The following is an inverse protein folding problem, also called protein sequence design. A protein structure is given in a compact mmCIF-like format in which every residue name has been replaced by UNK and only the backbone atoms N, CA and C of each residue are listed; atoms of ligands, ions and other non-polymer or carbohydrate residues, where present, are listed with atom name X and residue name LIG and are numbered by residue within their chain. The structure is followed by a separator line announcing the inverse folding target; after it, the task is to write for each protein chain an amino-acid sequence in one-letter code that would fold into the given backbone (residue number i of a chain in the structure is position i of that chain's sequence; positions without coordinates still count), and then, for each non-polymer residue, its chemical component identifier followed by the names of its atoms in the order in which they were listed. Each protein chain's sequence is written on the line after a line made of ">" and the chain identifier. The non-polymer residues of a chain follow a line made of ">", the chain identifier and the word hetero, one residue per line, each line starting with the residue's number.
data_IF_153031510684
#
_entry.id   IF_153031510684
#
_cell.length_a   1.000
_cell.length_b   1.000
_cell.length_c   1.000
_cell.angle_alpha   90.00
_cell.angle_beta   90.00
_cell.angle_gamma   90.00
#
_symmetry.space_group_name_H-M   'P 1'
#
loop_
_entity.id
_entity.type
_entity.pdbx_description
1 polymer ?
#
# COMPACT_ATOMS: atom_id res chain seq x y z
N UNK A 1 -23.93 17.65 -19.43
CA UNK A 1 -22.81 16.95 -19.12
C UNK A 1 -22.75 15.24 -20.46
N UNK A 2 -21.67 15.51 -21.03
CA UNK A 2 -21.57 14.43 -22.04
C UNK A 2 -21.12 13.10 -21.06
N UNK A 3 -22.07 12.31 -22.33
CA UNK A 3 -21.85 10.67 -21.53
C UNK A 3 -20.46 10.20 -22.32
N UNK A 4 -19.72 9.75 -20.99
CA UNK A 4 -18.25 9.26 -21.45
C UNK A 4 -18.91 7.80 -21.88
N UNK A 5 -18.92 7.29 -22.89
CA UNK A 5 -18.88 5.99 -23.20
C UNK A 5 -17.65 5.21 -22.92
N UNK A 6 -17.66 4.16 -22.86
CA UNK A 6 -16.66 2.81 -21.98
C UNK A 6 -15.56 2.98 -22.74
N UNK A 7 -15.86 2.81 -24.07
CA UNK A 7 -14.98 2.72 -25.29
C UNK A 7 -14.04 3.82 -25.70
N UNK A 8 -14.26 4.98 -24.95
CA UNK A 8 -13.27 6.46 -25.07
C UNK A 8 -12.16 6.26 -23.91
N UNK A 9 -11.92 5.51 -23.19
CA UNK A 9 -11.22 4.97 -22.17
C UNK A 9 -9.98 4.62 -22.51
N UNK A 10 -9.05 5.49 -23.00
CA UNK A 10 -7.62 4.89 -23.25
C UNK A 10 -7.45 4.41 -22.50
N UNK A 11 -6.28 3.52 -22.66
CA UNK A 11 -5.39 2.53 -21.67
C UNK A 11 -3.92 3.68 -21.72
N UNK A 12 -4.20 4.21 -19.62
CA UNK A 12 -2.64 5.02 -19.73
C UNK A 12 -1.61 4.39 -20.40
N UNK A 13 -0.99 5.01 -21.16
CA UNK A 13 0.56 4.37 -20.97
C UNK A 13 1.42 4.49 -19.66
N UNK A 14 1.65 3.48 -19.28
CA UNK A 14 2.55 3.60 -17.85
C UNK A 14 3.56 3.99 -17.63
N UNK A 15 4.23 4.77 -16.84
CA UNK A 15 5.96 5.02 -16.85
C UNK A 15 6.88 3.97 -16.41
N UNK A 16 5.52 3.72 -15.55
CA UNK A 16 6.20 2.41 -14.71
C UNK A 16 7.07 1.25 -15.16
N UNK A 17 8.11 0.19 -14.66
CA UNK A 17 8.76 -0.57 -15.31
C UNK A 17 7.83 -1.99 -15.80
N UNK A 18 6.82 -1.95 -14.69
CA UNK A 18 5.56 -2.45 -14.91
C UNK A 18 5.29 -2.96 -15.98
N UNK A 19 4.60 -4.02 -16.57
CA UNK A 19 3.75 -3.84 -17.59
C UNK A 19 2.36 -5.43 -17.45
N UNK A 20 1.66 -4.84 -16.92
CA UNK A 20 0.23 -5.37 -17.21
C UNK A 20 -0.17 -7.05 -18.38
N UNK A 21 0.03 -8.02 -18.15
CA UNK A 21 0.01 -9.17 -19.32
C UNK A 21 -1.47 -9.41 -19.51
N UNK A 22 -1.68 -9.10 -18.22
CA UNK A 22 -3.62 -10.00 -17.76
C UNK A 22 -4.61 -8.47 -17.21
N UNK A 23 -5.24 -8.46 -18.05
CA UNK A 23 -6.75 -7.29 -17.89
C UNK A 23 -7.43 -8.29 -17.44
N UNK A 24 -8.22 -7.33 -16.15
CA UNK A 24 -9.87 -7.88 -15.80
C UNK A 24 -10.47 -8.03 -16.69
N UNK A 25 -11.44 -9.11 -17.18
CA UNK A 25 -12.16 -9.11 -18.25
C UNK A 25 -13.64 -8.13 -18.19
N UNK A 26 -13.72 -8.02 -16.94
CA UNK A 26 -14.77 -6.98 -16.15
C UNK A 26 -14.48 -5.53 -16.48
N UNK A 27 -15.05 -4.62 -17.23
CA UNK A 27 -14.93 -3.17 -17.30
C UNK A 27 -15.62 -3.16 -16.17
N UNK A 28 -14.33 -2.55 -15.36
CA UNK A 28 -15.05 -1.03 -14.26
C UNK A 28 -16.02 -0.41 -14.55
N UNK A 29 -17.46 -1.09 -13.90
CA UNK A 29 -18.40 -0.53 -14.12
C UNK A 29 -18.55 1.40 -13.91
N UNK A 30 -17.29 1.53 -12.51
CA UNK A 30 -17.13 3.17 -12.26
C UNK A 30 -16.25 3.83 -13.59
N UNK A 31 -17.02 4.01 -14.72
CA UNK A 31 -16.45 5.17 -15.90
C UNK A 31 -15.33 5.99 -15.77
N UNK A 32 -14.98 6.37 -14.07
CA UNK A 32 -13.65 7.29 -14.18
C UNK A 32 -13.58 7.44 -12.97
N UNK A 33 -12.23 6.20 -12.76
CA UNK A 33 -11.54 6.56 -11.32
C UNK A 33 -10.68 7.61 -10.77
N UNK A 34 -11.13 8.14 -9.57
CA UNK A 34 -10.16 8.95 -9.47
C UNK A 34 -8.44 8.77 -9.74
N UNK A 35 -8.34 7.64 -9.27
CA UNK A 35 -6.71 7.12 -9.74
C UNK A 35 -6.90 7.30 -10.99
N UNK A 36 -7.42 7.26 -12.45
CA UNK A 36 -7.38 7.62 -13.25
C UNK A 36 -6.98 9.38 -13.79
N UNK A 37 -7.61 10.24 -13.01
CA UNK A 37 -8.00 11.26 -12.66
C UNK A 37 -6.45 11.47 -12.11
N UNK A 38 -6.17 11.56 -10.90
CA UNK A 38 -4.90 11.79 -10.56
C UNK A 38 -3.43 10.96 -10.96
N UNK A 39 -3.34 10.48 -11.40
CA UNK A 39 -1.94 9.90 -13.18
C UNK A 39 -2.20 10.37 -13.74
N UNK A 40 -3.30 11.50 -14.62
CA UNK A 40 -3.35 12.07 -15.73
C UNK A 40 -3.45 13.59 -15.56
N UNK A 41 -3.92 14.27 -14.05
CA UNK A 41 -3.67 15.35 -13.95
C UNK A 41 -3.07 15.74 -12.95
N UNK A 42 -2.59 15.28 -11.91
CA UNK A 42 -1.56 15.63 -10.81
C UNK A 42 -0.40 16.37 -11.30
N UNK A 43 -0.25 17.43 -10.59
CA UNK A 43 1.38 18.12 -11.23
C UNK A 43 2.28 17.78 -10.78
N UNK A 44 2.31 17.03 -9.39
CA UNK A 44 2.70 16.51 -8.39
C UNK A 44 3.56 15.29 -8.76
N UNK A 45 3.24 14.50 -9.64
CA UNK A 45 3.37 13.32 -9.80
C UNK A 45 4.90 13.10 -10.39
N UNK A 46 5.66 12.04 -9.81
CA UNK A 46 7.21 11.64 -10.20
C UNK A 46 7.23 10.34 -10.23
N UNK A 47 8.13 9.76 -11.09
CA UNK A 47 8.60 8.80 -10.49
C UNK A 47 10.38 8.98 -10.73
N UNK A 48 10.69 8.32 -9.27
CA UNK A 48 12.22 8.65 -9.02
C UNK A 48 13.21 7.42 -9.42
N UNK A 49 14.26 7.49 -9.61
CA UNK A 49 15.17 6.19 -10.58
C UNK A 49 15.83 5.10 -9.49
N UNK A 50 15.58 5.39 -8.08
CA UNK A 50 15.99 4.92 -6.97
C UNK A 50 14.57 3.58 -6.85
N UNK A 51 13.67 3.83 -7.65
CA UNK A 51 12.30 3.21 -7.31
C UNK A 51 11.53 2.92 -8.66
N UNK A 52 11.72 2.76 -9.58
CA UNK A 52 10.91 2.93 -11.43
C UNK A 52 9.34 2.51 -11.21
N UNK A 53 9.52 1.89 -10.02
CA UNK A 53 7.60 0.96 -9.65
C UNK A 53 7.10 1.93 -9.28
N UNK A 54 7.25 3.21 -8.61
CA UNK A 54 6.53 3.71 -7.80
C UNK A 54 6.26 5.67 -7.83
N UNK A 55 4.86 5.61 -8.68
CA UNK A 55 4.62 7.09 -8.60
C UNK A 55 4.61 7.75 -7.41
N UNK A 56 4.96 8.63 -7.81
CA UNK A 56 4.92 9.59 -6.45
C UNK A 56 4.19 10.76 -6.20
N UNK A 57 3.44 11.28 -5.43
CA UNK A 57 2.11 12.50 -5.42
C UNK A 57 1.85 12.99 -4.47
N UNK A 58 2.46 14.49 -4.31
CA UNK A 58 2.83 15.53 -3.06
C UNK A 58 1.51 16.06 -2.58
N UNK A 59 0.44 15.22 -1.69
CA UNK A 59 -0.94 15.90 -1.40
C UNK A 59 -0.78 16.75 -0.41
N UNK A 60 0.31 16.77 0.54
CA UNK A 60 0.37 18.14 1.50
C UNK A 60 1.92 18.30 1.34
N UNK A 61 2.14 19.52 2.41
CA UNK A 61 3.35 19.81 1.81
C UNK A 61 4.46 18.88 2.57
N UNK A 62 3.93 18.02 3.52
CA UNK A 62 3.86 16.95 4.69
C UNK A 62 3.65 15.84 4.48
N UNK A 63 2.80 15.41 3.05
CA UNK A 63 2.32 14.01 3.20
C UNK A 63 2.48 13.56 1.69
N UNK A 64 3.10 12.78 1.31
CA UNK A 64 3.46 11.98 -0.14
C UNK A 64 1.98 10.35 -0.09
N UNK A 65 1.87 10.81 -1.43
CA UNK A 65 1.18 9.33 -1.52
C UNK A 65 2.02 8.83 -2.33
N UNK A 66 2.15 7.36 -2.23
CA UNK A 66 3.12 6.19 -2.88
C UNK A 66 1.86 4.92 -3.86
N UNK A 67 1.66 5.42 -5.15
CA UNK A 67 1.05 4.57 -5.90
C UNK A 67 1.82 3.70 -6.72
N UNK A 68 1.94 2.14 -7.02
CA UNK A 68 2.47 1.23 -7.45
C UNK A 68 1.09 0.31 -8.06
N UNK A 69 1.64 -0.19 -9.59
CA UNK A 69 0.76 -1.26 -9.78
C UNK A 69 0.62 -2.68 -9.23
N UNK A 70 -0.49 -3.26 -9.13
CA UNK A 70 -0.63 -4.49 -9.27
C UNK A 70 -0.02 -5.54 -9.75
N UNK A 71 0.52 -6.24 -8.80
CA UNK A 71 1.22 -7.30 -9.48
C UNK A 71 0.34 -8.62 -9.44
N UNK A 72 -0.73 -9.20 -9.15
CA UNK A 72 -1.51 -10.23 -9.57
C UNK A 72 -3.00 -9.44 -10.21
N UNK A 73 -3.58 -8.49 -10.31
CA UNK A 73 -4.21 -7.95 -10.68
C UNK A 73 -5.65 -7.68 -9.62
N UNK A 74 -5.64 -7.94 -8.32
CA UNK A 74 -6.48 -7.60 -7.38
C UNK A 74 -6.99 -6.28 -6.91
N UNK A 75 -5.57 -5.53 -7.02
CA UNK A 75 -5.81 -4.09 -6.64
C UNK A 75 -4.39 -3.15 -7.16
N UNK A 76 -4.37 -1.77 -7.42
CA UNK A 76 -3.28 -1.01 -7.06
C UNK A 76 -3.06 -0.38 -5.79
N UNK A 77 -2.10 -0.67 -5.04
CA UNK A 77 -2.08 -0.72 -3.85
C UNK A 77 -1.37 0.62 -3.64
N UNK A 78 -1.95 0.95 -2.58
CA UNK A 78 -1.50 3.18 -1.87
C UNK A 78 -0.79 2.98 -0.61
N UNK A 79 0.71 3.42 -0.74
CA UNK A 79 1.17 3.78 0.57
C UNK A 79 1.58 4.89 0.96
N UNK A 80 1.49 5.60 2.20
CA UNK A 80 1.68 6.96 2.24
C UNK A 80 2.60 7.53 3.20
N UNK A 81 3.41 8.25 2.76
CA UNK A 81 4.59 8.76 3.55
C UNK A 81 4.00 10.26 4.62
N UNK A 82 4.08 10.12 5.61
CA UNK A 82 3.99 11.75 6.44
C UNK A 82 5.26 11.83 6.96
N UNK A 83 5.66 12.85 6.65
CA UNK A 83 6.68 14.28 7.12
C UNK A 83 6.00 14.52 8.38
N UNK A 84 6.75 14.10 9.87
CA UNK A 84 6.80 14.94 11.01
C UNK A 84 7.74 15.84 11.29
N UNK A 85 7.65 16.43 12.29
CA UNK A 85 8.97 17.45 13.29
C UNK A 85 9.60 16.84 12.84
N UNK A 86 9.75 15.36 13.71
CA UNK A 86 11.10 14.30 13.96
C UNK A 86 10.92 13.09 13.76
N UNK A 87 10.05 12.72 13.18
CA UNK A 87 9.96 11.72 12.96
C UNK A 87 9.28 11.29 11.05
N UNK A 88 9.25 11.06 10.54
CA UNK A 88 8.60 10.06 9.56
C UNK A 88 8.23 9.03 9.59
N UNK A 89 6.32 8.98 9.01
CA UNK A 89 5.87 7.62 8.99
C UNK A 89 5.22 7.30 7.53
N UNK A 90 5.90 5.91 7.22
CA UNK A 90 5.19 5.08 6.27
C UNK A 90 4.17 3.88 6.72
N UNK A 91 3.03 4.37 5.90
CA UNK A 91 1.66 3.45 6.13
C UNK A 91 1.94 2.46 4.71
N UNK A 92 1.60 1.14 5.05
CA UNK A 92 1.99 -0.22 3.99
C UNK A 92 3.15 0.44 3.18
N UNK A 93 3.13 -0.75 3.13
CA UNK A 93 4.80 -0.80 2.12
C UNK A 93 4.80 -1.62 0.57
N UNK A 94 3.65 -1.94 -0.12
CA UNK A 94 2.88 -2.63 -1.21
C UNK A 94 3.54 -3.59 -1.33
N UNK A 95 3.63 -4.47 -2.84
CA UNK A 95 4.42 -5.89 -2.47
C UNK A 95 5.67 -6.22 -2.71
N UNK A 96 6.46 -4.95 -2.37
CA UNK A 96 7.80 -5.47 -2.46
C UNK A 96 8.76 -5.76 -3.56
N UNK A 97 8.36 -4.83 -4.72
CA UNK A 97 9.13 -4.58 -5.53
C UNK A 97 9.58 -3.27 -5.64
N UNK A 98 11.01 -3.09 -6.39
CA UNK A 98 11.64 -2.45 -6.34
C UNK A 98 12.41 -1.68 -4.86
N UNK A 99 12.84 -0.75 -4.55
CA UNK A 99 13.78 -0.33 -3.49
C UNK A 99 13.02 1.34 -2.83
N UNK A 100 11.81 1.12 -2.38
CA UNK A 100 10.73 1.37 -1.38
C UNK A 100 11.21 2.16 -0.39
N UNK A 101 12.11 1.56 0.55
CA UNK A 101 13.26 1.77 1.62
C UNK A 101 14.27 3.18 1.01
N UNK A 102 14.67 3.23 -0.26
CA UNK A 102 15.43 4.06 -0.76
C UNK A 102 14.90 5.27 -0.75
N UNK A 103 13.41 5.02 -2.14
CA UNK A 103 12.76 5.97 -1.97
C UNK A 103 12.37 6.54 -0.75
N UNK A 104 11.78 6.34 0.33
CA UNK A 104 10.78 6.71 1.52
C UNK A 104 12.49 7.35 2.13
N UNK A 105 13.31 7.09 2.12
CA UNK A 105 14.59 8.12 2.46
C UNK A 105 15.08 8.96 1.91
N UNK A 106 15.10 8.84 0.50
CA UNK A 106 15.17 10.40 -0.38
C UNK A 106 13.86 11.16 -0.06
N UNK A 107 12.91 10.65 0.44
CA UNK A 107 11.70 11.61 0.88
C UNK A 107 11.99 12.19 1.94
N UNK A 108 12.13 11.48 2.95
CA UNK A 108 12.03 11.67 4.48
C UNK A 108 13.40 12.30 4.86
N UNK A 109 14.57 12.30 4.43
CA UNK A 109 15.77 12.87 4.32
C UNK A 109 16.19 12.21 5.75
N UNK A 110 16.80 12.87 7.00
CA UNK A 110 17.20 12.75 7.71
C UNK A 110 16.24 12.13 8.97
N UNK A 111 14.88 12.27 9.17
CA UNK A 111 14.10 11.67 9.65
C UNK A 111 14.27 10.24 9.91
N UNK A 112 14.16 9.82 11.27
CA UNK A 112 14.20 8.16 11.55
C UNK A 112 12.77 8.11 11.67
N UNK A 113 11.81 6.64 10.29
CA UNK A 113 11.29 6.42 9.92
C UNK A 113 10.85 5.78 10.93
N UNK A 114 9.51 5.73 11.24
CA UNK A 114 8.34 4.44 11.54
C UNK A 114 7.64 3.74 10.69
N UNK A 115 7.46 2.39 10.38
CA UNK A 115 6.85 1.91 9.04
C UNK A 115 5.48 0.94 10.02
N UNK A 116 4.53 1.11 9.76
CA UNK A 116 3.19 0.44 9.93
C UNK A 116 2.66 0.62 8.61
N UNK A 117 1.58 -1.02 9.18
CA UNK A 117 0.57 -1.66 8.11
C UNK A 117 -0.16 -1.55 8.69
N UNK A 118 -1.08 -1.61 7.81
CA UNK A 118 -3.14 -1.26 7.73
C UNK A 118 -3.28 -3.05 7.98
N UNK A 119 -3.03 -3.53 7.41
CA UNK A 119 -3.23 -5.27 7.36
C UNK A 119 -2.06 -6.26 6.78
N UNK A 120 -1.95 -7.90 6.78
CA UNK A 120 -1.03 -8.87 6.05
C UNK A 120 -1.34 -8.66 4.69
N UNK A 121 -1.95 -8.57 4.00
CA UNK A 121 -2.40 -8.56 2.69
C UNK A 121 -1.30 -8.52 1.99
N UNK A 122 -1.03 -8.80 0.67
CA UNK A 122 0.42 -9.01 -0.07
C UNK A 122 0.41 -7.62 -0.53
N UNK A 123 -0.58 -6.86 -1.32
CA UNK A 123 -0.02 -5.15 -2.01
C UNK A 123 -0.17 -4.45 -0.68
N UNK A 124 -0.09 -4.74 0.04
CA UNK A 124 0.21 -3.89 1.46
C UNK A 124 1.57 -4.27 2.61
N UNK A 125 1.84 -5.79 2.90
CA UNK A 125 2.47 -5.64 3.36
C UNK A 125 3.98 -6.48 2.88
N UNK A 126 4.23 -6.91 1.87
CA UNK A 126 5.05 -7.65 1.35
C UNK A 126 6.50 -6.78 1.01
N UNK A 127 6.11 -5.65 0.91
CA UNK A 127 7.57 -4.84 0.75
C UNK A 127 8.15 -4.43 2.26
N UNK A 128 7.35 -4.98 3.36
CA UNK A 128 8.34 -5.14 4.75
C UNK A 128 9.66 -5.55 4.62
N UNK A 129 9.49 -6.59 4.39
CA UNK A 129 11.13 -6.83 4.04
C UNK A 129 12.37 -6.40 3.69
N UNK A 130 11.91 -4.80 3.46
CA UNK A 130 13.54 -3.93 3.42
C UNK A 130 13.54 -3.10 4.56
N UNK A 131 12.30 -3.43 5.66
CA UNK A 131 12.95 -2.73 6.58
C UNK A 131 13.08 -3.30 8.07
N UNK A 132 13.42 -3.27 8.89
CA UNK A 132 14.28 -3.70 10.45
C UNK A 132 12.93 -3.92 11.14
N UNK A 133 12.17 -3.15 11.15
CA UNK A 133 11.00 -2.96 12.01
C UNK A 133 9.64 -2.19 11.72
N UNK A 134 7.94 -3.32 11.87
CA UNK A 134 6.92 -2.66 11.56
C UNK A 134 6.18 -2.92 12.48
N UNK A 135 5.61 -2.06 12.49
CA UNK A 135 4.28 -1.88 13.76
C UNK A 135 2.92 -2.57 13.08
N UNK A 136 2.21 -3.05 13.52
CA UNK A 136 0.15 -3.13 13.43
C UNK A 136 -0.31 -3.49 14.61
N UNK A 137 -1.84 -3.58 14.34
CA UNK A 137 -2.67 -4.00 15.52
C UNK A 137 -2.08 -5.31 16.00
N UNK A 138 -2.23 -5.22 17.00
CA UNK A 138 -1.95 -6.46 17.57
C UNK A 138 -3.04 -8.31 17.41
N UNK A 139 -4.09 -8.13 16.75
CA UNK A 139 -4.77 -8.75 16.29
C UNK A 139 -4.24 -9.15 15.00
N UNK A 140 -3.08 -8.45 13.81
CA UNK A 140 -2.73 -8.76 12.95
C UNK A 140 -1.60 -9.44 13.02
N UNK A 141 -1.05 -9.16 13.87
CA UNK A 141 0.37 -9.85 14.38
C UNK A 141 0.60 -11.33 13.54
N UNK A 142 -0.49 -12.37 14.56
CA UNK A 142 -0.56 -14.01 13.53
C UNK A 142 -0.76 -14.15 12.62
N UNK A 143 -1.13 -13.46 11.65
CA UNK A 143 -1.39 -13.22 10.37
C UNK A 143 -0.14 -12.76 9.46
N UNK A 144 0.87 -11.86 10.37
CA UNK A 144 1.57 -11.50 9.12
C UNK A 144 2.53 -12.32 9.68
N UNK A 145 3.26 -12.83 10.59
CA UNK A 145 3.71 -13.76 10.88
C UNK A 145 3.89 -15.26 9.68
N UNK A 146 2.54 -15.49 10.02
CA UNK A 146 2.00 -16.79 8.41
C UNK A 146 3.33 -16.12 7.23
N UNK A 147 3.37 -14.96 6.77
CA UNK A 147 3.94 -14.69 5.54
C UNK A 147 5.73 -14.62 5.85
N UNK A 148 6.03 -14.46 7.15
CA UNK A 148 7.85 -14.61 7.19
C UNK A 148 8.18 -15.78 6.86
N UNK A 149 8.22 -15.89 5.16
CA UNK A 149 8.74 -17.00 4.54
C UNK A 149 9.31 -16.44 3.14
N UNK A 150 10.61 -17.18 2.35
CA UNK A 150 11.38 -17.03 1.08
C UNK A 150 10.08 -16.95 -0.16
N UNK A 151 8.95 -17.95 0.15
CA UNK A 151 8.00 -18.05 -0.95
C UNK A 151 6.79 -17.39 -0.85
N UNK A 152 6.63 -16.40 -0.01
CA UNK A 152 5.76 -15.31 -0.57
C UNK A 152 5.41 -14.81 -1.80
N UNK A 153 6.20 -14.68 -2.71
CA UNK A 153 6.01 -14.25 -3.81
C UNK A 153 5.92 -15.77 -5.56
N UNK A 154 5.87 -16.64 -4.70
CA UNK A 154 5.23 -17.96 -5.45
C UNK A 154 4.17 -17.51 -6.54
N UNK A 155 3.16 -17.07 -6.10
CA UNK A 155 2.24 -17.38 -6.54
C UNK A 155 1.62 -16.31 -7.68
N UNK A 156 2.80 -15.38 -8.15
CA UNK A 156 3.13 -14.36 -9.26
C UNK A 156 3.56 -15.26 -10.59
N UNK A 157 4.08 -16.08 -10.08
CA UNK A 157 4.44 -17.20 -11.68
C UNK A 157 3.88 -18.48 -11.48
N UNK A 158 4.05 -18.42 -12.85
CA UNK A 158 3.57 -20.10 -13.51
C UNK A 158 4.69 -21.33 -13.43
N UNK A 159 4.27 -22.26 -13.61
CA UNK A 159 5.41 -23.45 -13.38
C UNK A 159 6.86 -23.04 -13.81
N UNK A 160 6.51 -22.74 -14.92
CA UNK A 160 7.78 -22.16 -15.98
C UNK A 160 8.57 -21.24 -15.51
N UNK A 161 8.23 -20.36 -14.65
CA UNK A 161 8.90 -19.41 -13.58
C UNK A 161 8.63 -17.46 -14.42
N UNK A 162 7.55 -17.26 -15.10
CA UNK A 162 7.25 -16.31 -15.65
C UNK A 162 5.82 -16.00 -15.19
N UNK A 163 5.96 -14.48 -14.68
CA UNK A 163 4.78 -13.95 -14.55
C UNK A 163 3.38 -13.69 -14.89
N UNK A 164 2.70 -14.15 -14.20
CA UNK A 164 0.86 -14.41 -14.74
C UNK A 164 0.47 -13.28 -14.92
N UNK A 165 0.32 -12.24 -14.02
CA UNK A 165 -0.44 -10.70 -14.29
C UNK A 165 0.17 -10.08 -14.71
N UNK A 166 1.46 -9.57 -14.01
CA UNK A 166 2.04 -8.23 -14.51
C UNK A 166 3.30 -8.74 -14.73
N UNK A 167 3.64 -8.33 -15.71
CA UNK A 167 5.73 -8.50 -16.41
C UNK A 167 5.99 -7.31 -15.50
N UNK A 168 7.37 -8.19 -14.37
CA UNK A 168 8.02 -7.44 -14.19
C UNK A 168 9.38 -8.09 -13.88
N UNK A 169 10.67 -7.18 -13.58
CA UNK A 169 11.93 -8.34 -13.34
C UNK A 169 12.31 -8.38 -12.07
N UNK A 170 11.54 -10.18 -11.58
CA UNK A 170 11.96 -11.18 -11.00
C UNK A 170 13.52 -10.35 -9.91
N UNK A 171 14.24 -10.18 -10.21
CA UNK A 171 15.60 -9.65 -9.67
C UNK A 171 15.23 -8.27 -8.82
N UNK A 172 14.22 -7.71 -8.99
CA UNK A 172 13.98 -5.96 -8.64
C UNK A 172 12.96 -6.57 -7.15
N UNK A 173 12.17 -7.68 -6.91
CA UNK A 173 11.76 -8.00 -5.66
C UNK A 173 12.61 -8.13 -4.63
N UNK A 174 12.38 -7.53 -3.76
CA UNK A 174 13.22 -7.32 -2.20
C UNK A 174 13.53 -8.82 -1.79
N UNK A 175 14.86 -9.00 -1.86
CA UNK A 175 15.45 -10.31 -1.07
C UNK A 175 14.51 -10.54 0.36
N UNK A 176 13.93 -11.78 0.41
CA UNK A 176 13.71 -12.51 1.72
C UNK A 176 14.84 -11.95 2.70
N UNK A 177 14.03 -10.94 4.20
CA UNK A 177 14.56 -11.31 5.12
C UNK A 177 13.43 -11.68 6.34
N UNK A 178 14.15 -11.53 7.41
CA UNK A 178 13.35 -11.24 8.87
C UNK A 178 13.25 -10.06 9.35
N UNK A 179 12.03 -9.44 9.70
CA UNK A 179 11.91 -8.44 10.46
C UNK A 179 11.24 -8.19 11.54
N UNK A 180 11.13 -7.37 12.72
CA UNK A 180 10.75 -7.31 13.81
C UNK A 180 9.02 -6.82 13.84
N UNK A 181 7.89 -7.40 14.27
CA UNK A 181 6.72 -7.18 13.85
C UNK A 181 6.26 -6.84 15.24
N UNK A 182 5.87 -5.93 15.85
CA UNK A 182 5.19 -5.26 16.91
C UNK A 182 3.71 -5.11 17.15
N UNK A 183 3.12 -5.55 17.91
CA UNK A 183 1.74 -5.19 17.95
C UNK A 183 1.45 -4.39 18.91
N UNK A 184 0.80 -3.42 18.23
CA UNK A 184 0.27 -2.19 18.79
C UNK A 184 -1.08 -2.37 19.53
N UNK A 185 -1.56 -2.11 20.78
CA UNK A 185 -3.14 -1.38 20.95
C UNK A 185 -4.06 -1.04 20.44
N UNK A 186 -5.34 -0.74 20.08
CA UNK A 186 -6.33 0.45 19.59
C UNK A 186 -6.10 1.10 20.36
N UNK A 187 -6.03 2.77 19.56
CA UNK A 187 -5.79 3.38 20.22
C UNK A 187 -4.27 4.03 20.49
N UNK A 188 -3.51 3.21 20.01
CA UNK A 188 -1.76 3.54 20.08
C UNK A 188 -1.51 4.74 19.34
N UNK A 189 -0.70 5.62 19.88
CA UNK A 189 -0.51 6.94 19.29
C UNK A 189 1.16 6.50 18.76
N UNK A 190 1.62 7.38 17.56
CA UNK A 190 2.39 7.09 16.65
C UNK A 190 3.06 8.58 16.84
N UNK A 191 4.05 8.96 17.60
CA UNK A 191 4.83 10.37 18.17
C UNK A 191 5.51 10.43 16.87
N UNK A 192 5.60 11.79 16.08
CA UNK A 192 6.57 12.33 15.16
C UNK A 192 7.25 13.26 15.56
N UNK A 193 6.76 13.95 16.80
CA UNK A 193 7.77 15.11 17.35
C UNK A 193 6.70 16.24 17.22
N UNK A 194 7.39 16.97 18.22
CA UNK A 194 6.22 18.70 18.03
C UNK A 194 5.25 18.63 18.70
N UNK A 195 4.20 17.32 18.60
CA UNK A 195 2.85 17.15 19.93
C UNK A 195 2.08 16.59 18.38
N UNK A 196 3.15 16.29 17.41
CA UNK A 196 2.63 15.95 16.04
C UNK A 196 1.67 13.95 15.95
N UNK A 197 0.69 13.79 16.05
CA UNK A 197 0.67 12.24 16.79
C UNK A 197 -0.43 11.69 15.60
N UNK A 198 -0.06 10.36 15.32
CA UNK A 198 -1.17 9.67 14.38
C UNK A 198 -1.22 8.51 15.46
N UNK A 199 -2.53 8.23 15.11
CA UNK A 199 -3.49 7.41 16.10
C UNK A 199 -3.99 6.14 14.96
N UNK A 200 -3.60 5.25 15.61
CA UNK A 200 -3.85 3.76 14.82
C UNK A 200 -5.32 3.39 15.66
N UNK A 201 -6.18 3.10 14.80
CA UNK A 201 -7.35 3.00 14.85
C UNK A 201 -7.73 1.48 14.69
N UNK A 202 -7.93 0.30 15.64
CA UNK A 202 -8.70 -1.04 15.52
C UNK A 202 -9.81 -0.98 14.33
N UNK A 203 -10.07 -1.18 13.38
CA UNK A 203 -11.00 -1.52 12.37
C UNK A 203 -11.34 -2.72 11.50
N UNK A 204 -11.38 -4.09 12.34
CA UNK A 204 -12.12 -5.23 11.84
C UNK A 204 -12.70 -5.25 11.21
N UNK A 205 -12.69 -5.99 10.18
CA UNK A 205 -14.05 -6.54 9.09
C UNK A 205 -12.98 -6.76 7.89
N UNK A 206 -12.70 -6.02 6.95
CA UNK A 206 -11.39 -6.75 5.94
C UNK A 206 -10.62 -8.24 6.20
N UNK A 207 -9.49 -7.69 7.11
CA UNK A 207 -8.98 -8.83 8.25
C UNK A 207 -9.37 -8.54 9.66
N UNK A 208 -9.18 -9.78 10.55
CA UNK A 208 -9.36 -9.52 11.68
C UNK A 208 -8.75 -8.76 12.41
N UNK A 209 -7.22 -7.93 12.29
CA UNK A 209 -6.62 -7.19 13.01
C UNK A 209 -6.67 -6.02 11.98
N UNK A 210 -7.24 -5.81 11.08
CA UNK A 210 -7.13 -4.64 9.87
C UNK A 210 -7.09 -3.69 11.04
N UNK A 211 -6.41 -2.07 10.71
CA UNK A 211 -5.72 -1.14 11.42
C UNK A 211 -6.26 0.13 10.54
N UNK A 212 -7.08 1.19 10.79
CA UNK A 212 -7.11 2.69 9.96
C UNK A 212 -5.88 3.67 11.05
N UNK A 213 -5.16 4.22 10.30
CA UNK A 213 -4.66 5.45 10.80
C UNK A 213 -5.01 6.89 10.56
N UNK A 214 -5.10 7.54 11.86
CA UNK A 214 -5.96 9.42 11.74
C UNK A 214 -5.05 9.76 11.87
N UNK A 215 -4.48 10.35 10.94
CA UNK A 215 -3.94 12.02 10.93
C UNK A 215 -4.81 13.43 11.24
N UNK A 216 -4.80 13.69 12.84
CA UNK A 216 -5.56 14.54 13.21
C UNK A 216 -5.09 16.12 12.82
N UNK A 217 -3.64 16.06 12.22
CA UNK A 217 -3.31 16.83 11.92
C UNK A 217 -3.53 17.73 10.50
N UNK A 218 -3.44 16.55 9.63
CA UNK A 218 -4.07 16.85 8.28
C UNK A 218 -5.32 16.33 8.27
N UNK A 219 -6.26 16.14 9.24
CA UNK A 219 -7.57 15.50 9.04
C UNK A 219 -7.70 14.44 8.21
N UNK A 220 -7.20 13.13 7.86
CA UNK A 220 -7.22 12.01 6.79
C UNK A 220 -7.08 11.30 8.03
N UNK A 221 -8.18 9.94 7.73
CA UNK A 221 -7.80 8.67 7.59
C UNK A 221 -7.37 7.90 6.58
N UNK A 222 -6.29 7.17 7.01
CA UNK A 222 -5.50 6.65 6.33
C UNK A 222 -6.35 5.09 6.40
N UNK A 223 -7.34 4.50 5.65
CA UNK A 223 -8.14 3.64 6.03
C UNK A 223 -8.02 2.09 5.70
N UNK A 224 -6.79 2.02 4.60
CA UNK A 224 -6.48 0.71 4.00
C UNK A 224 -7.74 0.14 2.92
N UNK A 225 -8.04 -1.06 3.49
CA UNK A 225 -9.40 -1.83 2.44
C UNK A 225 -10.23 -1.81 3.18
N UNK A 226 -10.51 -1.27 4.38
CA UNK A 226 -11.50 -1.27 5.41
C UNK A 226 -12.84 -0.17 4.61
N UNK A 227 -12.32 0.75 4.42
CA UNK A 227 -13.04 1.70 3.46
C UNK A 227 -12.58 2.28 1.87
N UNK A 228 -13.31 1.24 0.76
CA UNK A 228 -12.79 1.68 -0.44
C UNK A 228 -14.02 2.76 -1.04
N UNK A 229 -14.18 3.11 -2.37
CA UNK A 229 -15.03 3.91 -3.17
C UNK A 229 -16.13 2.63 -3.18
N UNK A 230 -17.27 3.20 -2.75
CA UNK A 230 -18.65 2.32 -2.59
C UNK A 230 -18.57 1.34 -1.89
N UNK A 231 -17.55 0.24 -1.10
CA UNK A 231 -17.91 -0.30 -0.67
C UNK A 231 -17.25 -0.47 0.88
N UNK A 232 -17.77 -1.27 1.69
CA UNK A 232 -17.13 -1.30 2.92
C UNK A 232 -15.75 -3.01 2.59
N UNK A 233 -14.68 -3.13 2.85
CA UNK A 233 -13.69 -4.21 2.42
C UNK A 233 -13.80 -5.15 3.61
N UNK A 234 -15.66 -5.91 3.30
CA UNK A 234 -15.35 -6.83 3.97
C UNK A 234 -15.41 -8.13 3.53
N UNK A 235 -14.24 -8.71 4.57
CA UNK A 235 -14.00 -10.25 3.44
C UNK A 235 -14.78 -11.37 4.21
N UNK A 236 -15.16 -12.90 3.47
CA UNK A 236 -15.80 -13.88 3.64
C UNK A 236 -14.19 -14.62 4.73
N UNK A 237 -13.35 -14.09 5.37
CA UNK A 237 -12.82 -14.37 6.60
C UNK A 237 -13.37 -15.39 7.03
N UNK A 238 -13.36 -16.46 7.90
CA UNK A 238 -13.78 -17.12 8.81
C UNK A 238 -13.38 -16.21 10.50
N UNK A 239 -12.04 -15.78 10.78
CA UNK A 239 -11.74 -14.94 11.26
C UNK A 239 -12.50 -13.75 11.54
N UNK A 240 -12.84 -12.90 10.24
CA UNK A 240 -13.83 -11.96 10.80
C UNK A 240 -15.22 -12.08 10.55
N UNK A 241 -15.66 -13.02 11.05
CA UNK A 241 -17.41 -13.35 11.12
C UNK A 241 -17.43 -13.23 12.69
N UNK A 242 -16.41 -12.92 13.60
CA UNK A 242 -15.95 -12.84 14.86
C UNK A 242 -16.35 -11.29 15.35
N UNK A 243 -16.19 -10.27 14.49
CA UNK A 243 -16.17 -9.05 14.56
C UNK A 243 -17.11 -8.26 13.56
N UNK A 244 -17.08 -9.00 12.53
CA UNK A 244 -18.35 -8.59 11.00
C UNK A 244 -19.36 -8.79 11.05
N UNK A 245 -20.20 -9.23 12.33
CA UNK A 245 -21.78 -9.85 12.49
C UNK A 245 -22.28 -8.76 13.05
#
# INVERSE_FOLDING_TARGET
>A
MAEIKLQDVEFMESELKTKKIRMREAPDPVGVSYEKLLRRHDRTKKVYPVDPYVEVYQFRDNLYCLFAESLDGMGDPWSFLILGPEKAMLIDTGFGLGNLRGLVEQLAGPLPLIVVNTHYHFDHAYGNYQFDKIYCSEYEVPAMETKLTPRVWDYLFDEAGRCIWTEFDRNDLVPYREYEIVGCPDGYLFDLGGGYQVEMVHLPGHTAGHAAYLDKHNRILFAGDAACIGNLGITGDPVNKIYGD
#
